data_IF_017474763991
#
_entry.id   IF_017474763991
#
_cell.length_a   1.000
_cell.length_b   1.000
_cell.length_c   1.000
_cell.angle_alpha   90.00
_cell.angle_beta   90.00
_cell.angle_gamma   90.00
#
_symmetry.space_group_name_H-M   'P 1'
#
loop_
_entity.id
_entity.type
_entity.pdbx_description
1 polymer ?
#
# COMPACT_ATOMS: atom_id res chain seq x y z
N UNK A 1 8.53 -7.41 -34.98
CA UNK A 1 8.40 -8.13 -33.66
C UNK A 1 8.47 -6.80 -32.58
N UNK A 2 6.95 -7.09 -31.56
CA UNK A 2 7.61 -5.83 -30.69
C UNK A 2 8.29 -6.02 -29.76
N UNK A 3 9.17 -5.26 -29.52
CA UNK A 3 10.06 -5.46 -28.16
C UNK A 3 9.55 -5.39 -26.78
N UNK A 4 9.05 -6.53 -26.60
CA UNK A 4 8.05 -6.32 -25.34
C UNK A 4 9.45 -6.17 -24.11
N UNK A 5 9.12 -4.56 -23.58
CA UNK A 5 10.61 -3.65 -22.91
C UNK A 5 9.67 -4.64 -21.29
N UNK A 6 9.12 -4.89 -20.84
CA UNK A 6 8.56 -5.40 -19.39
C UNK A 6 10.14 -5.81 -18.83
N UNK A 7 10.41 -5.16 -17.55
CA UNK A 7 11.23 -5.66 -16.90
C UNK A 7 10.89 -6.22 -15.86
N UNK A 8 9.90 -6.30 -15.33
CA UNK A 8 8.71 -6.53 -13.97
C UNK A 8 7.49 -6.76 -13.93
N UNK A 9 7.05 -7.70 -13.62
CA UNK A 9 5.73 -7.58 -13.23
C UNK A 9 5.68 -7.68 -11.93
N UNK A 10 4.72 -7.09 -11.62
CA UNK A 10 3.97 -6.56 -9.53
C UNK A 10 2.67 -6.80 -9.50
N UNK A 11 2.25 -7.38 -8.48
CA UNK A 11 0.99 -7.69 -8.19
C UNK A 11 0.83 -7.23 -6.48
N UNK A 12 -0.41 -6.01 -6.71
CA UNK A 12 -0.28 -5.60 -5.33
C UNK A 12 -1.77 -5.60 -4.66
N UNK A 13 -1.76 -6.01 -3.61
CA UNK A 13 -2.57 -6.25 -2.88
C UNK A 13 -2.74 -5.43 -1.54
N UNK A 14 -3.68 -4.60 -1.61
CA UNK A 14 -4.09 -3.34 -0.93
C UNK A 14 -5.27 -4.15 0.19
N UNK A 15 -5.16 -5.32 1.23
CA UNK A 15 -5.81 -5.42 1.93
C UNK A 15 -6.99 -4.68 2.79
N UNK A 16 -7.65 -5.17 3.88
CA UNK A 16 -8.67 -4.69 4.56
C UNK A 16 -7.63 -4.51 5.58
N UNK A 17 -6.92 -5.37 6.03
CA UNK A 17 -5.87 -5.25 7.69
C UNK A 17 -5.00 -5.00 7.35
N UNK A 18 -4.83 -5.41 6.18
CA UNK A 18 -3.15 -5.96 5.84
C UNK A 18 -2.84 -5.79 4.27
N UNK A 19 -1.56 -4.93 3.49
CA UNK A 19 -1.25 -4.62 2.28
C UNK A 19 0.13 -4.87 2.29
N UNK A 20 0.32 -5.78 0.41
CA UNK A 20 1.49 -6.29 0.31
C UNK A 20 1.63 -6.31 -1.42
N UNK A 21 2.71 -6.56 -1.68
CA UNK A 21 2.94 -6.86 -3.12
C UNK A 21 3.63 -8.36 -3.09
N UNK A 22 3.80 -8.71 -4.52
CA UNK A 22 4.57 -9.86 -4.87
C UNK A 22 5.20 -9.59 -6.23
N UNK A 23 6.26 -9.85 -6.86
CA UNK A 23 6.64 -9.59 -7.96
C UNK A 23 7.82 -10.65 -8.99
N UNK A 24 7.51 -10.56 -9.85
CA UNK A 24 9.01 -11.53 -10.95
C UNK A 24 9.45 -10.73 -11.82
N UNK A 25 10.73 -10.82 -11.81
CA UNK A 25 11.60 -10.22 -13.32
C UNK A 25 10.95 -11.10 -14.64
N UNK A 26 10.95 -10.54 -15.85
CA UNK A 26 10.43 -11.17 -17.02
C UNK A 26 11.41 -12.38 -17.58
N UNK A 27 13.07 -12.10 -16.88
CA UNK A 27 13.98 -13.02 -17.45
C UNK A 27 13.97 -13.99 -16.67
N UNK A 28 13.13 -13.72 -15.25
CA UNK A 28 13.29 -15.08 -13.92
C UNK A 28 12.28 -16.15 -14.66
N UNK A 29 10.96 -14.97 -14.53
CA UNK A 29 9.58 -15.96 -15.23
C UNK A 29 9.71 -17.04 -16.42
N UNK A 30 10.77 -16.02 -17.36
CA UNK A 30 11.06 -17.34 -18.46
C UNK A 30 11.15 -18.27 -18.30
N UNK A 31 12.28 -18.34 -16.94
CA UNK A 31 13.51 -19.81 -16.65
C UNK A 31 12.49 -20.50 -15.63
N UNK A 32 11.46 -19.92 -14.79
CA UNK A 32 10.82 -20.67 -13.84
C UNK A 32 9.77 -19.53 -13.89
N UNK A 33 8.29 -19.79 -14.34
CA UNK A 33 7.31 -18.94 -14.13
C UNK A 33 6.51 -18.86 -12.64
N UNK A 34 7.22 -19.75 -11.94
CA UNK A 34 6.04 -20.10 -10.41
C UNK A 34 7.58 -19.14 -9.42
N UNK A 35 8.95 -18.70 -10.37
CA UNK A 35 9.77 -17.92 -9.21
C UNK A 35 8.94 -16.34 -9.35
N UNK A 36 8.46 -16.24 -8.06
CA UNK A 36 7.41 -14.84 -7.34
C UNK A 36 8.20 -14.76 -6.19
N UNK A 37 9.03 -13.47 -6.52
CA UNK A 37 9.67 -13.07 -5.01
C UNK A 37 7.82 -12.19 -4.15
N UNK A 38 8.55 -11.79 -3.09
CA UNK A 38 7.63 -11.02 -1.92
C UNK A 38 8.53 -10.26 -1.33
N UNK A 39 8.27 -8.70 -0.64
CA UNK A 39 8.97 -8.51 0.32
C UNK A 39 8.56 -8.81 1.61
N UNK A 40 9.47 -8.53 2.50
CA UNK A 40 8.99 -9.01 3.99
C UNK A 40 9.42 -7.80 5.06
N UNK A 41 8.26 -7.45 5.28
CA UNK A 41 8.13 -5.55 6.00
C UNK A 41 9.34 -6.65 7.74
N UNK A 42 8.60 -6.91 8.15
CA UNK A 42 8.85 -6.98 9.71
C UNK A 42 9.41 -8.50 9.55
N UNK A 43 10.79 -9.23 9.23
CA UNK A 43 11.18 -10.30 9.85
C UNK A 43 10.71 -11.48 9.22
N UNK A 44 9.49 -11.75 9.31
CA UNK A 44 8.57 -12.80 8.59
C UNK A 44 7.06 -12.15 7.84
N UNK A 45 6.76 -11.21 8.50
CA UNK A 45 5.17 -10.73 7.84
C UNK A 45 5.43 -10.01 6.28
N UNK A 46 4.83 -10.90 4.89
CA UNK A 46 4.61 -10.51 4.07
C UNK A 46 3.81 -9.23 3.67
N UNK A 47 2.79 -8.89 4.82
CA UNK A 47 1.89 -7.50 4.85
C UNK A 47 3.09 -6.33 5.83
N UNK A 48 2.30 -5.45 5.49
CA UNK A 48 2.18 -4.25 6.93
C UNK A 48 1.11 -3.92 7.05
N UNK A 49 0.46 -2.85 7.74
CA UNK A 49 -0.91 -2.46 7.79
C UNK A 49 -1.34 -1.94 6.82
N UNK A 50 -2.38 -1.62 6.47
CA UNK A 50 -3.43 -1.00 5.45
C UNK A 50 -3.35 0.17 6.13
N UNK A 51 -2.11 0.79 6.48
CA UNK A 51 -2.73 2.10 7.16
C UNK A 51 -1.48 3.60 6.16
N UNK A 52 -1.83 4.66 6.47
CA UNK A 52 -1.25 5.74 5.53
C UNK A 52 -1.52 7.10 6.67
N UNK A 53 -0.03 7.93 7.02
CA UNK A 53 -0.31 8.89 7.67
C UNK A 53 0.28 10.15 6.59
N UNK A 54 -0.63 10.96 6.04
CA UNK A 54 -0.56 12.19 5.95
C UNK A 54 -0.83 13.48 7.14
N UNK A 55 0.43 13.82 6.06
CA UNK A 55 1.02 15.43 6.87
C UNK A 55 -0.14 16.40 6.72
N UNK A 56 -0.29 17.55 7.79
CA UNK A 56 -1.25 18.59 7.55
C UNK A 56 -1.23 19.36 6.18
N UNK A 57 0.01 19.69 5.77
CA UNK A 57 -0.07 20.00 4.08
C UNK A 57 -0.50 18.85 3.49
N UNK A 58 -1.35 17.67 3.58
CA UNK A 58 -2.06 16.69 2.92
C UNK A 58 -0.76 16.09 2.02
N UNK A 59 0.61 16.21 2.05
CA UNK A 59 1.73 15.45 1.39
C UNK A 59 1.68 13.88 2.79
N UNK A 60 2.02 12.92 1.45
CA UNK A 60 2.49 11.40 2.08
C UNK A 60 3.57 11.94 3.40
N UNK A 61 3.43 11.15 4.68
CA UNK A 61 4.31 10.76 4.98
C UNK A 61 4.94 9.27 5.34
N UNK A 62 3.97 8.29 5.65
CA UNK A 62 4.25 6.89 5.62
C UNK A 62 3.30 5.87 5.38
N UNK A 63 3.61 4.77 5.33
CA UNK A 63 2.57 3.70 5.18
C UNK A 63 3.09 2.07 5.67
N UNK A 64 2.28 1.41 6.74
CA UNK A 64 2.29 0.58 7.09
C UNK A 64 2.32 0.74 8.51
N UNK A 65 3.31 0.00 8.83
CA UNK A 65 3.64 -0.25 10.41
C UNK A 65 4.17 0.77 10.65
N UNK A 66 5.47 1.78 10.13
CA UNK A 66 5.69 2.98 10.21
C UNK A 66 4.82 4.23 10.55
N UNK A 67 3.78 4.06 9.44
CA UNK A 67 2.37 4.79 9.89
C UNK A 67 1.89 5.08 11.10
N UNK A 68 1.82 3.31 11.49
CA UNK A 68 1.04 3.33 12.97
C UNK A 68 2.11 3.94 14.10
N UNK A 69 3.28 3.52 13.98
CA UNK A 69 4.45 3.70 14.56
C UNK A 69 4.49 5.30 15.13
N UNK A 70 4.45 6.42 14.02
CA UNK A 70 4.69 8.02 13.98
C UNK A 70 3.11 7.90 14.54
N UNK A 71 2.28 7.34 13.87
CA UNK A 71 0.74 7.96 14.48
C UNK A 71 0.65 7.83 16.65
N UNK A 72 1.23 6.88 16.54
CA UNK A 72 1.26 6.73 18.30
C UNK A 72 2.13 7.58 19.04
N UNK A 73 3.55 8.04 17.67
CA UNK A 73 4.14 8.67 18.99
C UNK A 73 3.48 10.31 18.47
N UNK A 74 2.59 10.56 17.53
CA UNK A 74 1.84 11.92 17.81
C UNK A 74 0.76 11.83 18.65
N UNK A 75 0.63 11.16 19.01
CA UNK A 75 -1.03 10.72 20.10
C UNK A 75 -0.20 11.12 21.25
N UNK A 76 1.19 10.63 21.53
CA UNK A 76 1.17 10.65 22.98
C UNK A 76 1.97 12.05 22.84
N UNK A 77 2.85 13.00 21.90
CA UNK A 77 2.51 14.16 21.79
C UNK A 77 1.77 15.27 22.06
N UNK A 78 0.52 14.50 21.35
CA UNK A 78 -0.74 15.41 21.36
C UNK A 78 -1.19 16.42 20.61
N UNK A 79 -0.44 16.05 19.06
CA UNK A 79 -0.52 16.60 18.07
C UNK A 79 -1.42 16.00 17.06
N UNK A 80 -1.94 14.64 17.57
CA UNK A 80 -2.36 13.80 16.13
C UNK A 80 -3.16 13.97 15.20
N UNK A 81 -4.03 15.66 16.11
CA UNK A 81 -5.14 16.15 15.44
C UNK A 81 -4.62 17.02 14.52
N UNK A 82 -3.54 17.32 13.98
CA UNK A 82 -3.24 18.15 12.62
C UNK A 82 -3.13 16.76 11.24
N UNK A 83 -2.98 15.51 11.52
CA UNK A 83 -2.58 14.62 10.72
C UNK A 83 -3.43 14.28 10.16
N UNK A 84 -3.57 13.59 9.23
CA UNK A 84 -4.25 12.64 8.91
C UNK A 84 -4.14 11.45 8.73
N UNK A 85 -4.68 10.92 9.20
CA UNK A 85 -4.55 8.99 9.83
C UNK A 85 -5.37 8.05 9.53
N UNK A 86 -5.00 7.05 8.31
CA UNK A 86 -6.07 6.45 7.43
C UNK A 86 -5.53 4.91 7.35
N UNK A 87 -6.61 4.05 8.70
CA UNK A 87 -6.51 2.89 9.20
C UNK A 87 -7.28 2.00 8.37
N UNK A 88 -6.76 0.69 8.02
CA UNK A 88 -8.04 -0.14 6.93
C UNK A 88 -8.83 0.77 5.97
N UNK A 89 -7.83 1.50 5.07
CA UNK A 89 -8.50 2.55 4.33
C UNK A 89 -9.08 1.92 3.26
N UNK A 90 -8.93 0.29 2.63
CA UNK A 90 -9.90 -0.45 1.37
C UNK A 90 -11.37 -0.03 2.00
N UNK A 91 -12.12 -0.30 3.03
CA UNK A 91 -13.05 -0.46 3.19
C UNK A 91 -13.79 1.54 3.09
N UNK A 92 -12.61 2.45 3.29
CA UNK A 92 -13.08 3.34 3.15
C UNK A 92 -13.38 4.15 1.53
N UNK A 93 -12.41 3.34 0.72
CA UNK A 93 -12.35 3.04 -0.58
C UNK A 93 -13.99 2.76 -0.90
N UNK A 94 -13.80 1.18 -0.87
CA UNK A 94 -15.32 0.64 -0.59
C UNK A 94 -16.63 1.79 -0.62
N UNK A 95 -16.59 2.18 0.03
CA UNK A 95 -17.66 2.91 1.04
C UNK A 95 -17.66 3.84 -0.03
N UNK A 96 -16.59 5.06 -0.75
CA UNK A 96 -16.82 5.47 -1.36
C UNK A 96 -16.98 5.26 -3.15
N UNK A 97 -16.88 4.29 -3.11
CA UNK A 97 -17.51 3.76 -4.85
C UNK A 97 -18.94 3.53 -4.85
N UNK A 98 -19.31 3.19 -3.33
CA UNK A 98 -20.57 2.94 -2.84
C UNK A 98 -21.84 4.20 -3.50
N UNK A 99 -21.46 5.00 -2.53
CA UNK A 99 -21.43 6.56 -2.64
C UNK A 99 -21.68 7.21 -3.66
N UNK A 100 -21.01 6.78 -4.98
CA UNK A 100 -20.70 7.42 -6.90
C UNK A 100 -19.92 8.51 -6.53
N UNK A 101 -19.00 8.60 -5.30
CA UNK A 101 -18.23 9.76 -5.31
C UNK A 101 -17.05 9.71 -6.41
N UNK A 102 -16.96 8.45 -6.57
CA UNK A 102 -15.45 8.06 -8.17
C UNK A 102 -16.38 7.75 -9.28
N UNK A 103 -17.06 8.57 -9.39
CA UNK A 103 -17.72 8.59 -11.34
C UNK A 103 -16.52 8.72 -12.34
N UNK A 104 -15.92 7.87 -12.74
CA UNK A 104 -14.98 8.09 -14.29
C UNK A 104 -16.26 9.18 -14.60
N UNK A 105 -15.91 10.21 -15.13
CA UNK A 105 -16.89 11.02 -16.01
C UNK A 105 -15.90 10.67 -17.23
N UNK A 106 -16.62 10.05 -18.33
CA UNK A 106 -15.82 9.82 -19.39
C UNK A 106 -16.12 11.46 -20.46
#
# INVERSE_FOLDING_TARGET
MESDNTVLVVGIDFGTSGSGYAFSFRHEYKNDPLNISTYSWTGSAYKTPSSILIKPDQTFDSFGDEAEEKYKDLCENGSEREWFFLHGFKMQLYKAVEKGQVGCTY
#
